data_IF_052814859634
#
_entry.id   IF_052814859634
#
_cell.length_a   1.000
_cell.length_b   1.000
_cell.length_c   1.000
_cell.angle_alpha   90.00
_cell.angle_beta   90.00
_cell.angle_gamma   90.00
#
_symmetry.space_group_name_H-M   'P 1'
#
loop_
_entity.id
_entity.type
_entity.pdbx_description
1 polymer ?
#
# COMPACT_ATOMS: atom_id res chain seq x y z
N UNK A 1 -21.45 -37.52 26.34
CA UNK A 1 -20.27 -37.04 27.13
C UNK A 1 -19.68 -36.56 26.01
N UNK A 2 -19.42 -35.11 26.09
CA UNK A 2 -18.60 -34.40 24.99
C UNK A 2 -17.79 -35.36 24.33
N UNK A 3 -18.38 -35.45 22.71
CA UNK A 3 -17.03 -35.94 21.87
C UNK A 3 -15.91 -35.14 21.38
N UNK A 4 -16.30 -34.21 21.34
CA UNK A 4 -14.85 -32.92 21.50
C UNK A 4 -14.10 -32.38 22.30
N UNK A 5 -13.03 -32.46 22.77
CA UNK A 5 -12.08 -32.13 24.18
C UNK A 5 -12.85 -30.65 24.59
N UNK A 6 -12.98 -29.63 23.67
CA UNK A 6 -13.53 -28.08 23.28
C UNK A 6 -14.54 -28.13 24.71
N UNK A 7 -15.65 -28.89 24.53
CA UNK A 7 -16.85 -28.44 25.34
C UNK A 7 -16.85 -29.67 26.73
N UNK A 8 -17.18 -28.67 27.39
CA UNK A 8 -17.57 -29.35 29.03
C UNK A 8 -18.70 -31.08 28.75
N UNK A 9 -18.10 -31.80 29.42
CA UNK A 9 -19.44 -32.84 29.73
C UNK A 9 -20.53 -32.61 30.70
N UNK A 10 -20.78 -31.52 31.35
CA UNK A 10 -21.41 -31.71 32.27
C UNK A 10 -21.65 -29.61 32.49
N UNK A 11 -22.39 -29.23 30.80
CA UNK A 11 -22.56 -27.97 31.25
C UNK A 11 -23.01 -27.75 32.25
N UNK A 12 -23.29 -26.10 32.75
CA UNK A 12 -23.97 -25.61 34.19
C UNK A 12 -25.60 -25.33 33.07
N UNK A 13 -26.07 -25.48 34.08
CA UNK A 13 -27.58 -25.55 33.80
C UNK A 13 -28.30 -24.17 33.99
N UNK A 14 -27.72 -23.32 34.98
CA UNK A 14 -28.13 -22.70 36.05
C UNK A 14 -27.55 -20.69 35.53
N UNK A 15 -26.28 -21.34 35.51
CA UNK A 15 -25.83 -19.95 34.74
C UNK A 15 -25.25 -20.01 33.38
N UNK A 16 -25.29 -18.41 33.11
CA UNK A 16 -24.23 -18.20 31.64
C UNK A 16 -22.61 -18.35 32.34
N UNK A 17 -21.86 -18.77 31.20
CA UNK A 17 -20.64 -18.62 31.22
C UNK A 17 -19.86 -18.04 30.03
N UNK A 18 -18.28 -17.16 29.81
CA UNK A 18 -17.80 -16.97 28.38
C UNK A 18 -17.80 -18.47 27.78
N UNK A 19 -17.81 -18.21 26.23
CA UNK A 19 -18.11 -19.42 25.86
C UNK A 19 -19.15 -20.68 25.82
N UNK A 20 -20.19 -20.03 26.55
CA UNK A 20 -21.70 -20.83 26.36
C UNK A 20 -21.36 -20.54 24.90
N UNK A 21 -22.66 -21.82 24.11
CA UNK A 21 -22.99 -21.44 23.06
C UNK A 21 -24.36 -21.75 23.20
N UNK A 22 -24.96 -20.52 22.81
CA UNK A 22 -26.41 -20.05 22.44
C UNK A 22 -26.94 -20.94 20.84
N UNK A 23 -28.10 -21.47 20.68
CA UNK A 23 -29.37 -21.59 19.75
C UNK A 23 -29.64 -20.60 19.21
N UNK A 24 -30.47 -21.11 18.36
CA UNK A 24 -31.71 -20.34 17.75
C UNK A 24 -32.81 -19.87 18.55
N UNK A 25 -32.97 -19.83 19.89
CA UNK A 25 -34.07 -20.24 20.61
C UNK A 25 -35.08 -19.03 20.29
N UNK A 26 -36.35 -19.40 20.20
CA UNK A 26 -37.30 -18.15 20.23
C UNK A 26 -37.28 -16.93 20.74
N UNK A 27 -37.11 -17.24 22.10
CA UNK A 27 -36.79 -16.15 23.58
C UNK A 27 -35.75 -14.93 22.89
N UNK A 28 -34.40 -15.68 23.00
CA UNK A 28 -33.25 -15.30 21.91
C UNK A 28 -33.79 -14.37 20.79
N UNK A 29 -34.39 -15.10 20.09
CA UNK A 29 -34.66 -14.59 18.61
C UNK A 29 -35.40 -13.44 18.55
N UNK A 30 -36.43 -13.42 19.72
CA UNK A 30 -37.41 -12.18 19.66
C UNK A 30 -36.53 -10.87 19.99
N UNK A 31 -35.55 -10.85 21.03
CA UNK A 31 -34.60 -10.12 21.45
C UNK A 31 -34.03 -9.50 20.36
N UNK A 32 -33.24 -10.70 19.50
CA UNK A 32 -32.54 -10.33 18.47
C UNK A 32 -33.05 -9.25 17.49
N UNK A 33 -34.36 -9.88 17.43
CA UNK A 33 -35.37 -9.46 16.06
C UNK A 33 -35.56 -7.69 16.59
N UNK A 34 -36.30 -7.61 17.83
CA UNK A 34 -36.39 -6.12 18.29
C UNK A 34 -35.20 -5.29 17.87
N UNK A 35 -34.06 -5.56 18.45
CA UNK A 35 -33.24 -4.88 18.61
C UNK A 35 -31.79 -4.73 17.82
N UNK A 36 -31.79 -6.10 17.36
CA UNK A 36 -30.26 -6.39 16.02
C UNK A 36 -30.91 -7.54 15.34
N UNK A 37 -31.95 -6.69 14.60
CA UNK A 37 -32.44 -7.80 13.58
C UNK A 37 -31.69 -8.40 12.54
N UNK A 38 -30.73 -7.96 11.52
CA UNK A 38 -29.94 -8.55 11.17
C UNK A 38 -29.49 -10.20 11.81
N UNK A 39 -29.21 -10.08 12.96
CA UNK A 39 -29.08 -11.17 13.57
C UNK A 39 -29.63 -12.45 13.81
N UNK A 40 -31.56 -12.02 14.06
CA UNK A 40 -32.47 -13.14 13.78
C UNK A 40 -32.19 -13.59 12.47
N UNK A 41 -32.48 -13.14 11.77
CA UNK A 41 -32.71 -13.17 9.98
C UNK A 41 -31.75 -13.73 9.13
N UNK A 42 -30.16 -13.21 9.44
CA UNK A 42 -29.26 -14.33 8.67
C UNK A 42 -29.29 -15.54 8.50
N UNK A 43 -29.49 -16.19 7.25
CA UNK A 43 -29.05 -17.97 7.48
C UNK A 43 -28.12 -18.10 7.87
N UNK A 44 -26.63 -17.75 7.14
CA UNK A 44 -25.30 -18.06 7.98
C UNK A 44 -24.62 -17.90 9.63
N UNK A 45 -26.43 -17.24 10.87
CA UNK A 45 -26.06 -17.28 12.09
C UNK A 45 -26.40 -18.75 11.75
N UNK A 46 -25.76 -19.81 12.79
CA UNK A 46 -26.15 -20.98 13.40
C UNK A 46 -26.02 -20.74 14.61
N UNK A 47 -25.75 -20.46 15.39
CA UNK A 47 -25.22 -20.01 16.78
C UNK A 47 -24.92 -18.70 17.30
N UNK A 48 -24.84 -18.66 18.74
CA UNK A 48 -24.02 -17.11 19.26
C UNK A 48 -22.93 -17.76 20.42
N UNK A 49 -22.08 -16.62 20.43
CA UNK A 49 -21.09 -17.28 21.21
C UNK A 49 -21.26 -16.17 22.26
N UNK A 50 -21.29 -16.88 23.89
CA UNK A 50 -20.76 -15.17 24.87
C UNK A 50 -19.65 -15.15 25.30
N UNK A 51 -19.44 -14.29 25.01
CA UNK A 51 -18.09 -13.42 24.95
C UNK A 51 -17.95 -12.70 26.46
N UNK A 52 -18.82 -12.45 26.92
CA UNK A 52 -18.88 -11.32 28.54
C UNK A 52 -18.26 -12.50 29.43
N UNK A 53 -17.70 -12.44 30.53
CA UNK A 53 -16.41 -12.97 31.26
C UNK A 53 -17.40 -13.65 32.27
N UNK A 54 -16.69 -14.89 32.37
CA UNK A 54 -18.04 -15.88 33.38
C UNK A 54 -18.18 -15.17 34.85
N UNK A 55 -16.95 -14.28 35.48
CA UNK A 55 -17.31 -13.97 36.90
C UNK A 55 -18.19 -12.73 36.58
N UNK A 56 -18.42 -11.93 35.95
CA UNK A 56 -19.12 -11.11 35.70
C UNK A 56 -20.58 -11.40 35.23
N UNK A 57 -20.77 -12.47 34.98
CA UNK A 57 -22.19 -13.70 34.66
C UNK A 57 -22.36 -14.11 35.86
N UNK A 58 -22.17 -14.32 37.23
CA UNK A 58 -22.79 -14.89 38.49
C UNK A 58 -23.47 -14.32 39.03
N UNK A 59 -24.66 -14.85 39.28
CA UNK A 59 -26.04 -14.60 39.89
C UNK A 59 -24.98 -14.32 41.37
N UNK A 60 -25.29 -12.70 42.16
CA UNK A 60 -25.27 -13.07 43.24
C UNK A 60 -26.47 -13.38 43.91
N UNK A 61 -26.68 -13.10 45.77
CA UNK A 61 -27.54 -13.60 46.26
C UNK A 61 -28.87 -12.60 46.03
N UNK A 62 -29.41 -11.18 45.49
CA UNK A 62 -30.09 -10.71 44.88
C UNK A 62 -30.61 -11.33 43.15
N UNK A 63 -29.88 -12.67 42.75
CA UNK A 63 -30.16 -12.46 41.33
C UNK A 63 -29.91 -11.79 40.80
N UNK A 64 -28.77 -10.92 40.90
CA UNK A 64 -28.13 -9.94 40.56
C UNK A 64 -26.86 -10.30 39.82
N UNK A 65 -26.32 -10.19 38.49
CA UNK A 65 -24.92 -10.27 38.32
C UNK A 65 -24.43 -8.96 37.96
N UNK A 66 -23.18 -8.91 38.39
CA UNK A 66 -22.25 -7.30 37.80
C UNK A 66 -22.23 -7.14 36.72
N UNK A 67 -22.50 -8.06 35.43
CA UNK A 67 -22.22 -7.96 33.86
C UNK A 67 -23.99 -6.75 33.79
N UNK A 68 -23.77 -5.42 33.38
CA UNK A 68 -25.01 -4.61 32.92
C UNK A 68 -25.07 -5.41 31.42
N UNK A 69 -24.45 -6.20 30.59
CA UNK A 69 -24.52 -6.53 29.25
C UNK A 69 -24.11 -7.84 29.13
N UNK A 70 -24.86 -8.48 28.38
CA UNK A 70 -24.21 -10.29 27.75
C UNK A 70 -23.93 -9.72 26.33
N UNK A 71 -22.85 -9.72 26.22
CA UNK A 71 -21.91 -9.62 24.76
C UNK A 71 -21.75 -11.14 23.88
N UNK A 72 -22.58 -11.48 22.98
CA UNK A 72 -22.41 -12.59 22.11
C UNK A 72 -22.06 -12.12 20.52
N UNK A 73 -21.37 -13.48 19.97
CA UNK A 73 -20.86 -12.95 18.84
C UNK A 73 -21.34 -14.00 18.08
N UNK A 74 -21.67 -13.74 16.53
CA UNK A 74 -22.07 -14.72 15.67
C UNK A 74 -21.38 -16.14 15.02
N UNK A 75 -21.99 -17.31 15.33
CA UNK A 75 -21.14 -17.81 15.00
C UNK A 75 -21.46 -18.47 13.51
N UNK A 76 -20.86 -18.43 12.80
CA UNK A 76 -21.29 -19.51 10.82
C UNK A 76 -20.59 -20.46 11.04
N UNK A 77 -20.79 -21.00 9.43
CA UNK A 77 -20.06 -22.28 8.95
C UNK A 77 -18.61 -21.38 9.05
N UNK A 78 -17.55 -22.64 8.88
CA UNK A 78 -16.02 -22.59 9.07
C UNK A 78 -16.02 -21.74 7.55
N UNK A 79 -16.54 -22.45 6.59
CA UNK A 79 -16.34 -22.33 5.17
C UNK A 79 -16.01 -20.62 4.62
N UNK A 80 -17.38 -19.74 5.83
CA UNK A 80 -17.26 -18.57 5.32
C UNK A 80 -16.04 -17.91 5.82
N UNK A 81 -15.42 -18.53 6.83
CA UNK A 81 -14.22 -17.66 7.17
C UNK A 81 -13.30 -18.12 6.11
N UNK A 82 -13.11 -19.18 5.66
CA UNK A 82 -12.31 -19.70 4.60
C UNK A 82 -12.64 -18.64 3.27
N UNK A 83 -13.16 -18.84 2.88
CA UNK A 83 -13.88 -18.33 1.71
C UNK A 83 -13.57 -16.52 1.91
N UNK A 84 -13.77 -15.99 3.42
CA UNK A 84 -13.41 -14.85 3.44
C UNK A 84 -11.70 -14.21 3.34
N UNK A 85 -11.03 -15.00 3.93
CA UNK A 85 -9.67 -15.52 4.00
C UNK A 85 -8.93 -15.36 2.19
N UNK A 86 -9.74 -16.42 1.62
CA UNK A 86 -9.48 -16.27 0.21
C UNK A 86 -9.90 -15.57 -0.73
N UNK A 87 -10.97 -14.40 -0.51
CA UNK A 87 -11.14 -13.32 -1.06
C UNK A 87 -10.54 -12.06 -0.95
N UNK A 88 -9.87 -12.13 0.10
CA UNK A 88 -8.29 -11.10 0.14
C UNK A 88 -7.21 -11.21 -0.78
N UNK A 89 -7.13 -12.56 -1.21
CA UNK A 89 -5.97 -13.09 -1.95
C UNK A 89 -6.03 -13.75 -2.76
N UNK A 90 -7.12 -13.63 -3.55
CA UNK A 90 -7.85 -13.78 -4.95
C UNK A 90 -7.87 -12.25 -5.84
N UNK A 91 -7.86 -13.00 -7.07
CA UNK A 91 -8.36 -11.74 -7.96
C UNK A 91 -9.72 -12.21 -8.36
N UNK A 92 -9.97 -10.48 -8.73
CA UNK A 92 -11.64 -10.54 -9.10
C UNK A 92 -12.44 -11.53 -10.03
N UNK A 93 -11.47 -12.30 -10.94
CA UNK A 93 -12.14 -13.33 -11.58
C UNK A 93 -12.28 -15.01 -10.78
N UNK A 94 -11.77 -14.69 -9.46
CA UNK A 94 -11.13 -15.73 -9.19
C UNK A 94 -12.63 -16.34 -7.98
N UNK A 95 -12.63 -15.31 -7.67
CA UNK A 95 -13.83 -15.71 -6.21
C UNK A 95 -15.10 -16.00 -6.99
N UNK A 96 -15.53 -15.34 -7.90
CA UNK A 96 -17.09 -16.01 -8.73
C UNK A 96 -16.80 -17.72 -8.78
N UNK A 97 -15.89 -18.59 -9.00
CA UNK A 97 -15.51 -19.46 -9.35
C UNK A 97 -14.83 -20.59 -8.52
N UNK A 98 -14.52 -19.92 -7.41
CA UNK A 98 -13.76 -20.71 -6.18
C UNK A 98 -12.31 -21.26 -6.53
N UNK A 99 -11.82 -20.22 -7.83
CA UNK A 99 -10.75 -21.17 -7.60
C UNK A 99 -9.21 -20.06 -7.21
N UNK A 100 -8.22 -21.03 -6.45
CA UNK A 100 -7.51 -20.25 -6.14
C UNK A 100 -5.76 -21.05 -6.72
N UNK A 101 -4.56 -19.81 -6.59
CA UNK A 101 -3.67 -20.56 -7.02
C UNK A 101 -2.89 -21.89 -5.96
N UNK A 102 -1.75 -22.44 -6.53
CA UNK A 102 -1.57 -23.24 -4.96
C UNK A 102 -0.60 -22.35 -4.01
N UNK A 103 -0.08 -21.91 -4.29
CA UNK A 103 0.38 -20.68 -3.32
C UNK A 103 -0.92 -19.79 -2.54
N UNK A 104 -1.75 -19.62 -3.05
CA UNK A 104 -2.54 -19.17 -1.94
C UNK A 104 -3.28 -20.35 -1.22
N UNK A 105 -3.32 -21.60 -1.86
CA UNK A 105 -4.19 -22.65 -1.04
C UNK A 105 -3.37 -23.41 -0.16
N UNK A 106 -1.39 -23.12 -0.37
CA UNK A 106 -0.18 -23.21 0.77
C UNK A 106 -1.25 -21.94 1.67
N UNK A 107 -1.39 -21.02 1.48
CA UNK A 107 -1.60 -19.87 2.79
C UNK A 107 -2.85 -20.33 3.29
N UNK A 108 -4.09 -20.66 2.57
CA UNK A 108 -5.62 -20.91 2.74
C UNK A 108 -5.48 -22.54 3.85
N UNK A 109 -4.41 -23.24 3.91
CA UNK A 109 -4.05 -24.24 4.56
C UNK A 109 -3.58 -23.67 5.93
N UNK A 110 -2.26 -23.12 5.90
CA UNK A 110 -1.82 -22.32 7.40
C UNK A 110 -3.03 -21.51 8.07
N UNK A 111 -3.63 -20.60 7.36
CA UNK A 111 -4.62 -19.94 8.24
C UNK A 111 -5.70 -20.79 8.67
N UNK A 112 -5.89 -22.26 8.03
CA UNK A 112 -7.34 -23.06 8.33
C UNK A 112 -6.39 -23.57 9.64
N UNK A 113 -5.33 -24.25 9.65
CA UNK A 113 -4.92 -24.53 10.83
C UNK A 113 -4.94 -24.03 11.89
N UNK A 114 -4.54 -22.54 11.62
CA UNK A 114 -4.29 -21.55 13.11
C UNK A 114 -5.20 -21.06 13.10
N UNK A 115 -6.64 -21.26 12.66
CA UNK A 115 -7.68 -21.26 12.82
C UNK A 115 -8.69 -22.02 13.93
N UNK A 116 -8.24 -23.82 13.25
CA UNK A 116 -8.55 -24.80 14.22
C UNK A 116 -7.80 -24.69 15.23
N UNK A 117 -6.74 -24.58 15.79
CA UNK A 117 -6.38 -24.62 16.50
C UNK A 117 -6.61 -23.46 18.05
N UNK A 118 -7.66 -22.48 16.82
CA UNK A 118 -7.92 -21.54 18.00
C UNK A 118 -6.85 -20.11 18.36
N UNK A 119 -6.14 -20.30 17.10
CA UNK A 119 -4.77 -18.92 17.30
C UNK A 119 -5.00 -17.72 16.64
N UNK A 120 -5.96 -17.85 15.56
CA UNK A 120 -6.63 -16.62 14.76
C UNK A 120 -6.83 -15.72 15.24
N UNK A 121 -6.59 -14.63 15.49
CA UNK A 121 -7.28 -13.80 16.80
C UNK A 121 -8.88 -13.02 16.19
N UNK A 122 -9.18 -13.27 15.03
CA UNK A 122 -10.80 -12.83 14.33
C UNK A 122 -11.54 -13.73 14.47
N UNK A 123 -10.88 -14.77 14.94
CA UNK A 123 -12.23 -16.36 15.37
C UNK A 123 -12.08 -16.95 16.40
N UNK A 124 -12.87 -18.08 16.68
CA UNK A 124 -12.90 -18.99 17.48
C UNK A 124 -13.90 -20.12 16.58
N UNK A 125 -13.01 -21.03 16.88
CA UNK A 125 -13.44 -22.42 16.31
C UNK A 125 -14.38 -23.15 17.14
N UNK A 126 -15.15 -23.89 16.41
CA UNK A 126 -16.42 -24.82 17.14
C UNK A 126 -16.52 -25.95 16.66
N UNK A 127 -15.99 -27.02 17.02
CA UNK A 127 -15.74 -28.03 16.07
C UNK A 127 -17.16 -29.13 16.38
N UNK A 128 -17.91 -29.65 15.24
CA UNK A 128 -19.06 -30.60 15.26
C UNK A 128 -18.81 -31.08 16.58
N UNK A 129 -20.43 -31.56 17.30
CA UNK A 129 -20.40 -32.14 18.46
C UNK A 129 -21.93 -32.36 18.66
N UNK A 130 -22.21 -33.89 18.09
CA UNK A 130 -23.76 -34.25 18.22
C UNK A 130 -24.40 -34.41 19.56
N UNK A 131 -23.73 -34.57 20.99
CA UNK A 131 -23.71 -35.01 22.06
C UNK A 131 -24.14 -33.38 23.09
N UNK A 132 -23.55 -32.54 21.95
CA UNK A 132 -23.23 -30.95 22.27
C UNK A 132 -24.27 -30.00 21.58
N UNK A 133 -25.00 -30.46 20.90
CA UNK A 133 -26.18 -30.58 20.13
C UNK A 133 -25.81 -28.88 18.61
N UNK A 134 -24.59 -29.20 18.77
CA UNK A 134 -23.98 -28.56 17.92
C UNK A 134 -23.45 -29.20 16.20
N UNK A 135 -24.20 -28.54 15.63
CA UNK A 135 -23.97 -29.18 13.70
C UNK A 135 -23.02 -28.33 12.94
N UNK A 136 -22.24 -29.30 12.27
CA UNK A 136 -21.27 -29.14 11.07
C UNK A 136 -20.25 -28.37 11.99
N UNK A 137 -18.78 -27.91 11.22
CA UNK A 137 -17.83 -27.43 11.86
C UNK A 137 -18.27 -25.50 12.07
N UNK A 138 -17.85 -25.17 12.45
CA UNK A 138 -18.48 -23.51 12.82
C UNK A 138 -17.01 -22.59 13.55
N UNK A 139 -17.18 -21.43 12.99
CA UNK A 139 -16.30 -20.54 14.26
C UNK A 139 -17.26 -19.06 14.45
N UNK A 140 -17.32 -18.93 15.71
CA UNK A 140 -17.61 -17.36 16.12
C UNK A 140 -16.62 -16.32 15.73
N UNK A 141 -17.56 -15.55 14.73
CA UNK A 141 -16.54 -14.07 14.34
C UNK A 141 -16.72 -13.06 15.68
N UNK A 142 -15.28 -12.87 16.01
CA UNK A 142 -15.13 -11.91 17.51
C UNK A 142 -15.77 -10.79 16.98
N UNK A 143 -15.60 -10.19 15.93
CA UNK A 143 -15.58 -8.91 15.86
C UNK A 143 -16.97 -8.28 15.43
N UNK A 144 -17.92 -9.59 14.94
CA UNK A 144 -19.29 -9.47 14.90
C UNK A 144 -19.91 -9.56 16.00
N UNK A 145 -19.58 -9.03 17.11
CA UNK A 145 -20.52 -9.06 18.39
C UNK A 145 -21.83 -8.60 18.40
N UNK A 146 -22.68 -8.45 19.84
CA UNK A 146 -23.69 -7.57 20.11
C UNK A 146 -23.88 -7.62 21.29
N UNK A 147 -24.52 -7.21 22.05
CA UNK A 147 -24.89 -6.25 23.30
C UNK A 147 -26.01 -6.54 24.05
N UNK A 148 -26.30 -7.47 24.52
CA UNK A 148 -27.83 -7.82 25.02
C UNK A 148 -27.68 -6.94 26.71
N UNK A 149 -28.89 -6.65 26.70
CA UNK A 149 -28.65 -6.11 28.22
C UNK A 149 -29.20 -7.46 29.18
N UNK A 150 -28.75 -6.82 30.37
CA UNK A 150 -28.56 -8.09 31.65
C UNK A 150 -30.29 -8.69 31.74
N UNK A 151 -31.09 -7.89 31.52
CA UNK A 151 -32.95 -8.32 31.56
C UNK A 151 -33.26 -9.15 30.75
N UNK A 152 -31.92 -9.47 29.47
CA UNK A 152 -32.20 -10.60 28.73
C UNK A 152 -31.64 -11.74 28.95
N UNK A 153 -30.91 -11.92 30.07
CA UNK A 153 -29.75 -13.08 30.39
C UNK A 153 -30.98 -14.74 30.39
N UNK A 154 -32.05 -14.26 31.04
CA UNK A 154 -32.85 -15.56 31.10
C UNK A 154 -32.76 -16.44 29.48
N UNK A 155 -33.30 -15.36 28.69
CA UNK A 155 -33.58 -15.46 27.32
C UNK A 155 -32.24 -16.20 26.52
N UNK A 156 -31.41 -15.40 26.85
CA UNK A 156 -29.47 -16.48 26.94
C UNK A 156 -29.46 -17.72 27.18
N UNK A 157 -29.66 -17.87 28.38
CA UNK A 157 -29.79 -19.22 29.92
C UNK A 157 -30.43 -20.61 29.02
N UNK A 158 -31.71 -19.88 28.56
CA UNK A 158 -32.44 -21.00 27.66
C UNK A 158 -32.04 -21.44 26.58
N UNK A 159 -31.39 -20.13 25.61
CA UNK A 159 -30.99 -20.86 24.64
C UNK A 159 -29.41 -21.70 24.49
N UNK A 160 -29.08 -21.44 26.04
CA UNK A 160 -27.83 -22.75 25.36
C UNK A 160 -27.87 -23.89 25.35
N UNK A 161 -26.85 -24.42 24.50
CA UNK A 161 -26.57 -25.74 23.90
C UNK A 161 -25.16 -26.52 24.31
N UNK A 162 -24.37 -25.60 24.72
CA UNK A 162 -22.92 -26.22 25.24
C UNK A 162 -22.39 -25.37 25.73
N UNK A 163 -21.36 -25.59 26.38
CA UNK A 163 -20.21 -24.69 27.52
C UNK A 163 -19.25 -25.21 26.72
N UNK A 164 -18.35 -24.42 26.89
CA UNK A 164 -16.72 -24.68 26.85
C UNK A 164 -16.07 -24.69 28.26
N UNK A 165 -14.69 -26.11 27.99
CA UNK A 165 -14.27 -25.66 29.22
C UNK A 165 -13.35 -24.52 29.45
N UNK A 166 -12.81 -24.96 30.84
CA UNK A 166 -12.13 -23.67 31.42
C UNK A 166 -11.07 -23.23 30.16
N UNK A 167 -9.86 -23.67 30.38
CA UNK A 167 -8.86 -23.79 29.16
C UNK A 167 -9.29 -22.70 28.06
N UNK A 168 -10.23 -23.39 26.88
CA UNK A 168 -10.77 -22.70 26.07
C UNK A 168 -11.90 -21.60 26.43
N UNK A 169 -12.24 -21.50 27.77
CA UNK A 169 -13.08 -20.16 28.01
C UNK A 169 -11.90 -19.07 28.49
N UNK A 170 -10.71 -19.34 29.02
CA UNK A 170 -9.62 -18.29 29.08
C UNK A 170 -8.18 -18.38 27.91
N UNK A 171 -9.00 -19.18 26.68
CA UNK A 171 -8.36 -18.78 25.49
C UNK A 171 -9.20 -17.47 25.09
N UNK A 172 -10.73 -17.68 24.64
CA UNK A 172 -11.23 -17.05 24.48
C UNK A 172 -11.29 -15.96 25.08
N UNK A 173 -11.51 -15.41 26.24
CA UNK A 173 -10.94 -14.59 26.84
C UNK A 173 -9.99 -13.34 26.72
N UNK A 174 -8.57 -14.07 26.34
CA UNK A 174 -7.30 -13.74 26.15
C UNK A 174 -7.26 -13.27 24.80
N UNK A 175 -8.32 -14.01 23.14
CA UNK A 175 -8.77 -13.31 22.04
C UNK A 175 -9.50 -12.19 21.89
N UNK A 176 -10.18 -12.15 23.12
CA UNK A 176 -11.47 -10.85 23.05
C UNK A 176 -10.90 -10.06 23.70
N UNK A 177 -9.64 -10.70 24.54
CA UNK A 177 -8.52 -9.35 25.75
C UNK A 177 -7.42 -9.10 23.97
N UNK A 178 -7.08 -9.52 23.12
CA UNK A 178 -6.48 -8.53 22.71
C UNK A 178 -6.99 -7.86 21.34
N UNK A 179 -8.02 -8.32 20.58
CA UNK A 179 -8.61 -7.61 20.14
C UNK A 179 -9.44 -6.35 20.67
N UNK A 180 -9.25 -5.97 22.09
CA UNK A 180 -10.31 -4.75 22.19
C UNK A 180 -8.81 -4.43 23.62
N UNK A 181 -7.67 -5.27 23.71
CA UNK A 181 -6.78 -4.52 24.37
C UNK A 181 -6.08 -3.84 23.72
N UNK A 182 -6.21 -2.28 23.30
CA UNK A 182 -4.97 -1.63 22.63
C UNK A 182 -4.77 -0.96 23.69
N UNK A 183 -4.04 -1.84 24.75
CA UNK A 183 -2.57 -0.82 25.77
C UNK A 183 -2.77 0.60 24.57
N UNK A 184 -3.08 1.46 25.78
CA UNK A 184 -2.73 3.07 25.41
C UNK A 184 -1.19 3.33 25.52
N UNK A 185 -0.38 2.78 24.73
CA UNK A 185 1.02 3.50 25.43
C UNK A 185 1.23 4.00 24.30
N UNK A 186 2.31 5.44 25.11
CA UNK A 186 2.17 6.53 24.15
C UNK A 186 2.56 6.47 22.98
N UNK A 187 2.35 6.64 21.65
CA UNK A 187 2.59 6.31 20.49
C UNK A 187 4.15 7.19 20.05
N UNK A 188 5.31 6.83 19.32
CA UNK A 188 6.36 7.49 19.60
C UNK A 188 6.83 8.90 18.77
N UNK A 189 5.93 9.35 18.27
CA UNK A 189 5.31 10.59 17.90
C UNK A 189 4.99 11.67 18.83
N UNK A 190 4.00 10.93 19.82
CA UNK A 190 3.24 11.72 20.60
C UNK A 190 4.44 12.18 21.81
N UNK A 191 5.60 11.12 22.26
CA UNK A 191 6.55 10.97 22.86
C UNK A 191 7.65 12.00 22.52
N UNK A 192 8.28 11.80 20.99
CA UNK A 192 9.53 12.01 20.75
C UNK A 192 8.83 13.30 19.99
N UNK A 193 7.79 13.86 19.59
CA UNK A 193 7.18 14.75 18.90
C UNK A 193 7.33 14.37 17.08
N UNK A 194 6.72 15.04 16.50
CA UNK A 194 5.87 14.35 15.06
C UNK A 194 6.85 13.90 13.68
N UNK A 195 6.71 12.83 13.32
CA UNK A 195 8.15 12.83 12.19
C UNK A 195 9.00 11.85 12.86
N UNK A 196 9.25 11.61 14.37
CA UNK A 196 10.64 11.36 14.92
C UNK A 196 10.31 9.61 14.71
N UNK A 197 9.58 8.89 14.43
CA UNK A 197 9.47 7.70 14.50
C UNK A 197 9.58 7.27 13.14
N UNK A 198 9.52 7.81 12.22
CA UNK A 198 9.57 7.98 10.35
C UNK A 198 11.58 8.58 10.13
N UNK A 199 11.85 8.90 10.80
CA UNK A 199 13.16 9.33 11.29
C UNK A 199 13.84 7.81 11.68
N UNK A 200 13.98 7.73 12.63
CA UNK A 200 14.15 6.23 13.16
C UNK A 200 14.46 5.27 12.35
N UNK A 201 13.07 5.00 11.73
CA UNK A 201 12.67 4.02 10.73
C UNK A 201 13.95 4.01 9.65
N UNK A 202 13.88 5.40 9.04
CA UNK A 202 14.53 5.47 8.01
C UNK A 202 15.94 5.14 8.07
N UNK A 203 16.55 5.54 9.02
CA UNK A 203 17.99 5.70 9.72
C UNK A 203 18.15 4.03 10.27
N UNK A 204 17.27 3.07 10.42
CA UNK A 204 17.52 1.99 10.93
C UNK A 204 17.52 1.13 9.46
N UNK A 205 15.97 1.02 8.51
CA UNK A 205 16.51 0.68 7.39
C UNK A 205 17.83 1.11 6.59
N UNK A 206 18.38 1.84 6.71
CA UNK A 206 19.40 2.59 5.90
C UNK A 206 20.88 1.99 6.58
N UNK A 207 21.02 1.70 7.89
CA UNK A 207 21.89 0.98 8.37
C UNK A 207 21.90 -0.81 8.08
N UNK A 208 20.79 -1.04 7.71
CA UNK A 208 20.81 -2.53 7.44
C UNK A 208 20.56 -2.85 5.46
N UNK A 209 19.76 -1.88 5.35
CA UNK A 209 19.57 -2.27 3.74
C UNK A 209 20.30 -0.91 2.52
N UNK A 210 20.72 -1.29 1.81
CA UNK A 210 21.11 -0.21 0.69
C UNK A 210 19.54 0.08 -0.22
N UNK A 211 19.09 1.39 0.09
CA UNK A 211 18.14 2.06 -0.54
C UNK A 211 18.69 2.34 -2.62
N UNK A 212 17.98 1.82 -3.45
CA UNK A 212 18.42 1.92 -4.59
C UNK A 212 17.03 1.90 -5.06
N UNK A 213 16.83 2.86 -5.74
CA UNK A 213 15.73 3.50 -7.04
C UNK A 213 15.32 2.70 -7.42
N UNK A 214 13.55 1.96 -7.73
CA UNK A 214 13.52 0.52 -8.35
C UNK A 214 13.78 1.03 -9.97
N UNK A 215 13.93 2.40 -10.77
CA UNK A 215 13.86 2.37 -12.10
C UNK A 215 16.00 2.47 -12.28
N UNK A 216 17.10 2.65 -11.66
CA UNK A 216 18.01 2.31 -11.04
C UNK A 216 18.70 0.87 -11.63
N UNK A 217 17.70 0.07 -10.87
CA UNK A 217 17.61 -1.14 -10.70
C UNK A 217 17.26 -1.44 -12.61
N UNK A 218 16.03 -1.64 -12.34
CA UNK A 218 15.78 -2.10 -13.88
C UNK A 218 16.11 -1.90 -15.05
N UNK A 219 17.16 -0.87 -15.21
CA UNK A 219 17.65 -0.05 -16.08
C UNK A 219 19.02 -0.97 -15.97
N UNK A 220 19.49 -1.48 -14.66
CA UNK A 220 20.84 -1.80 -14.80
C UNK A 220 20.90 -3.43 -15.02
N UNK A 221 19.57 -4.03 -14.62
CA UNK A 221 19.63 -5.17 -15.24
C UNK A 221 19.55 -5.28 -16.09
N UNK A 222 18.37 -4.59 -17.09
CA UNK A 222 18.35 -4.69 -18.55
C UNK A 222 19.56 -4.72 -18.99
N UNK A 223 20.58 -3.67 -18.85
CA UNK A 223 21.74 -4.03 -18.83
C UNK A 223 22.77 -5.09 -19.50
N UNK A 224 22.54 -5.49 -18.04
CA UNK A 224 23.65 -6.78 -17.60
C UNK A 224 22.52 -8.23 -18.42
N UNK A 225 21.76 -8.31 -18.66
CA UNK A 225 20.47 -9.08 -19.41
C UNK A 225 20.94 -9.34 -20.95
N UNK A 226 21.28 -7.81 -21.55
CA UNK A 226 21.77 -7.50 -23.06
C UNK A 226 23.22 -8.29 -23.23
N UNK A 227 23.79 -8.37 -22.02
CA UNK A 227 25.44 -9.21 -22.07
C UNK A 227 25.29 -11.06 -22.22
N UNK A 228 24.29 -11.16 -21.15
CA UNK A 228 24.30 -12.29 -20.91
C UNK A 228 23.27 -12.74 -19.69
N UNK A 229 22.82 -13.92 -20.02
CA UNK A 229 21.83 -14.42 -18.55
C UNK A 229 22.37 -13.98 -17.37
N UNK A 230 21.00 -13.54 -16.43
CA UNK A 230 21.85 -13.02 -14.92
C UNK A 230 22.10 -14.28 -14.33
N UNK A 231 21.67 -15.24 -14.71
CA UNK A 231 21.91 -16.12 -13.28
C UNK A 231 23.82 -16.84 -13.43
N UNK A 232 24.19 -16.03 -14.54
CA UNK A 232 25.61 -16.43 -14.95
C UNK A 232 26.51 -15.02 -13.98
N UNK A 233 25.71 -14.28 -13.22
CA UNK A 233 26.54 -13.44 -12.64
C UNK A 233 26.70 -13.40 -11.12
N UNK A 234 27.31 -13.19 -10.07
CA UNK A 234 27.41 -13.21 -8.78
C UNK A 234 26.24 -12.07 -7.92
N UNK A 235 25.78 -12.11 -7.54
CA UNK A 235 24.60 -11.20 -6.17
C UNK A 235 25.70 -9.85 -5.95
N UNK A 236 26.98 -9.83 -6.24
CA UNK A 236 27.52 -9.08 -5.57
C UNK A 236 27.84 -8.01 -7.05
N UNK A 237 28.48 -8.84 -8.20
CA UNK A 237 28.75 -8.13 -9.03
C UNK A 237 27.12 -7.39 -10.05
N UNK A 238 26.37 -7.96 -9.64
CA UNK A 238 24.90 -7.47 -9.69
C UNK A 238 24.51 -5.97 -9.27
N UNK A 239 24.72 -6.13 -7.85
CA UNK A 239 24.36 -5.21 -6.91
C UNK A 239 25.62 -4.40 -7.27
N UNK A 240 26.96 -4.32 -7.39
CA UNK A 240 28.31 -3.53 -7.76
C UNK A 240 27.55 -2.70 -9.21
N UNK A 241 27.41 -3.25 -9.87
CA UNK A 241 26.85 -3.18 -11.53
C UNK A 241 25.70 -1.85 -11.61
N UNK A 242 24.77 -2.19 -10.94
CA UNK A 242 23.39 -1.47 -10.36
C UNK A 242 23.95 -0.16 -9.71
N UNK A 243 24.64 -0.32 -8.66
CA UNK A 243 25.13 0.48 -7.73
C UNK A 243 26.15 1.99 -8.67
N UNK A 244 26.53 1.39 -9.74
CA UNK A 244 27.66 2.24 -10.48
C UNK A 244 26.73 2.85 -11.67
N UNK A 245 25.71 2.25 -11.84
CA UNK A 245 24.66 2.90 -13.02
C UNK A 245 24.59 4.07 -12.93
N UNK A 246 24.84 5.13 -13.70
CA UNK A 246 24.30 6.70 -13.83
C UNK A 246 22.78 6.12 -14.78
N UNK A 247 21.89 6.66 -14.28
CA UNK A 247 20.49 7.44 -14.79
C UNK A 247 20.85 8.47 -15.76
N UNK A 248 20.59 8.74 -16.86
CA UNK A 248 20.92 9.67 -17.55
C UNK A 248 19.80 10.55 -17.00
N UNK A 249 19.54 12.06 -16.44
CA UNK A 249 18.36 12.32 -16.24
C UNK A 249 17.52 12.58 -17.53
N UNK A 250 16.06 12.38 -17.59
CA UNK A 250 15.09 12.33 -18.12
C UNK A 250 15.48 13.90 -19.27
N UNK A 251 15.97 15.27 -18.71
CA UNK A 251 16.17 16.04 -19.16
C UNK A 251 17.50 16.15 -20.19
N UNK A 252 18.53 15.71 -19.91
CA UNK A 252 19.61 15.35 -20.13
C UNK A 252 19.50 14.46 -21.73
N UNK A 253 18.58 13.43 -21.51
CA UNK A 253 18.26 12.41 -22.57
C UNK A 253 17.63 13.08 -23.40
N UNK A 254 16.66 14.37 -23.09
CA UNK A 254 15.44 15.02 -23.99
C UNK A 254 16.73 16.10 -24.76
N UNK A 255 17.40 17.06 -24.04
CA UNK A 255 18.37 17.93 -24.35
C UNK A 255 19.00 17.53 -25.71
N UNK A 256 19.70 15.63 -25.70
CA UNK A 256 20.82 15.06 -26.18
C UNK A 256 20.14 15.12 -28.04
N UNK A 257 18.91 14.66 -27.36
CA UNK A 257 17.64 13.93 -28.60
C UNK A 257 17.31 15.36 -29.41
N UNK A 258 16.97 15.96 -28.70
CA UNK A 258 16.78 17.37 -29.62
C UNK A 258 17.53 18.44 -30.06
N UNK A 259 18.78 18.03 -29.84
CA UNK A 259 20.30 18.72 -30.47
C UNK A 259 20.41 17.47 -31.65
N UNK A 260 20.15 16.34 -31.74
CA UNK A 260 20.19 15.70 -32.60
C UNK A 260 18.98 15.35 -34.08
N UNK A 261 18.11 16.33 -33.32
CA UNK A 261 16.67 16.21 -34.03
C UNK A 261 17.31 17.94 -34.87
N UNK A 262 17.25 19.20 -34.40
CA UNK A 262 17.83 20.24 -34.77
C UNK A 262 19.34 20.19 -36.08
N UNK A 263 19.87 19.17 -35.67
CA UNK A 263 21.79 19.04 -36.54
C UNK A 263 20.83 18.31 -37.48
N UNK A 264 19.91 17.29 -37.59
CA UNK A 264 19.20 16.35 -38.36
C UNK A 264 18.49 17.09 -39.78
N UNK A 265 17.83 18.31 -39.11
CA UNK A 265 16.60 19.38 -40.01
C UNK A 265 17.89 20.50 -40.38
N UNK A 266 19.06 20.60 -40.41
CA UNK A 266 20.21 21.56 -40.50
C UNK A 266 19.59 23.04 -40.63
N UNK A 267 18.70 22.98 -39.43
CA UNK A 267 18.04 24.30 -39.11
C UNK A 267 19.22 25.13 -38.82
N UNK A 268 20.47 24.90 -37.99
CA UNK A 268 21.53 25.64 -37.87
C UNK A 268 22.00 26.22 -39.04
N UNK A 269 22.31 25.72 -40.24
CA UNK A 269 22.74 25.88 -41.53
C UNK A 269 22.59 27.15 -42.07
N UNK A 270 20.95 26.78 -42.03
CA UNK A 270 19.61 27.95 -42.21
C UNK A 270 19.69 29.35 -42.05
N UNK A 271 20.00 29.05 -40.04
CA UNK A 271 19.94 30.60 -39.50
C UNK A 271 21.29 31.16 -39.77
N UNK A 272 22.49 30.13 -39.53
CA UNK A 272 24.02 30.67 -39.50
C UNK A 272 24.43 31.21 -41.03
N UNK A 273 24.00 31.28 -41.61
CA UNK A 273 24.44 31.83 -43.07
C UNK A 273 23.27 33.15 -43.24
N UNK A 274 22.23 33.16 -42.70
CA UNK A 274 21.56 34.67 -42.80
C UNK A 274 21.85 35.58 -41.34
N UNK A 275 22.28 34.86 -40.53
CA UNK A 275 22.80 35.51 -39.35
C UNK A 275 24.35 36.11 -39.88
N UNK A 276 24.89 35.45 -40.36
CA UNK A 276 26.40 35.62 -40.95
C UNK A 276 26.54 37.24 -41.77
N UNK A 277 25.15 37.20 -42.49
CA UNK A 277 25.01 37.92 -43.82
C UNK A 277 24.31 39.00 -42.87
N UNK A 278 23.61 39.28 -41.88
CA UNK A 278 22.96 40.39 -40.94
C UNK A 278 24.26 40.72 -40.24
N UNK A 279 25.55 39.95 -39.96
CA UNK A 279 26.42 40.83 -38.65
C UNK A 279 27.29 41.19 -39.81
N UNK A 280 27.90 40.97 -41.32
CA UNK A 280 28.32 41.66 -42.51
C UNK A 280 27.89 42.97 -42.65
N UNK A 281 26.72 42.74 -42.37
CA UNK A 281 25.82 44.40 -42.63
C UNK A 281 25.88 45.01 -41.60
N UNK A 282 26.09 44.60 -40.76
CA UNK A 282 25.70 45.37 -39.52
C UNK A 282 27.07 46.60 -38.87
N UNK A 283 26.72 47.49 -39.91
CA UNK A 283 27.73 48.79 -39.72
C UNK A 283 28.32 49.37 -38.41
N UNK A 284 27.35 49.14 -37.12
CA UNK A 284 27.50 49.43 -36.05
C UNK A 284 28.40 48.81 -34.72
N UNK A 285 28.73 47.35 -35.66
CA UNK A 285 29.50 46.78 -34.91
C UNK A 285 30.55 46.77 -35.84
N UNK A 286 30.92 47.07 -36.86
CA UNK A 286 32.59 47.48 -37.04
C UNK A 286 32.94 48.30 -37.23
N UNK A 287 31.76 49.69 -36.68
CA UNK A 287 32.72 50.71 -35.89
C UNK A 287 33.00 50.33 -34.41
N UNK A 288 32.25 49.73 -33.36
CA UNK A 288 32.65 49.10 -32.81
C UNK A 288 33.81 48.27 -32.58
N UNK A 289 34.24 47.09 -32.97
CA UNK A 289 35.70 46.85 -33.41
C UNK A 289 36.49 47.17 -33.88
N UNK A 290 36.51 48.58 -35.32
CA UNK A 290 37.38 49.32 -35.12
C UNK A 290 38.20 50.05 -34.02
N UNK A 291 36.87 50.61 -33.13
CA UNK A 291 37.01 51.64 -31.90
C UNK A 291 38.03 50.78 -30.58
N UNK A 292 37.66 49.31 -30.95
CA UNK A 292 38.25 48.54 -29.88
C UNK A 292 40.06 48.03 -30.71
N UNK A 293 40.16 48.19 -31.45
CA UNK A 293 41.31 47.57 -32.16
C UNK A 293 41.96 49.01 -32.50
N UNK A 294 41.59 50.24 -32.77
CA UNK A 294 42.44 51.77 -32.49
C UNK A 294 42.60 52.10 -30.87
N UNK A 295 41.86 51.68 -30.37
CA UNK A 295 42.08 52.31 -28.43
C UNK A 295 42.63 51.41 -27.46
N UNK A 296 43.19 50.17 -27.87
CA UNK A 296 43.66 48.87 -26.93
C UNK A 296 44.93 48.77 -27.72
N UNK A 297 46.06 49.23 -26.71
CA UNK A 297 47.50 48.88 -26.98
C UNK A 297 47.36 47.29 -27.16
N UNK A 298 48.26 46.52 -27.81
CA UNK A 298 48.35 45.46 -28.96
C UNK A 298 48.85 44.52 -27.40
N UNK A 299 49.36 45.11 -26.02
CA UNK A 299 50.06 44.27 -25.40
C UNK A 299 48.69 43.66 -23.72
N UNK A 300 47.55 43.57 -24.16
CA UNK A 300 46.74 43.52 -23.63
C UNK A 300 45.38 42.40 -24.33
N UNK A 301 46.01 41.16 -25.20
CA UNK A 301 45.17 40.36 -25.85
C UNK A 301 43.58 40.15 -25.29
N UNK A 302 43.50 39.40 -23.70
CA UNK A 302 42.33 39.10 -22.96
C UNK A 302 41.68 39.91 -23.15
N UNK A 303 42.00 41.57 -22.81
CA UNK A 303 40.78 42.75 -22.55
C UNK A 303 40.17 42.87 -24.00
N UNK A 304 40.96 42.79 -24.89
CA UNK A 304 40.51 42.90 -26.34
C UNK A 304 39.56 41.82 -26.60
N UNK A 305 39.84 40.55 -26.80
CA UNK A 305 38.91 39.22 -26.65
C UNK A 305 37.55 39.78 -25.94
N UNK A 306 37.52 40.36 -24.61
CA UNK A 306 36.45 40.09 -23.77
C UNK A 306 35.41 41.25 -24.39
N UNK A 307 36.29 42.54 -24.98
CA UNK A 307 35.22 43.58 -25.30
C UNK A 307 34.70 43.20 -26.80
N UNK A 308 35.79 42.16 -27.38
CA UNK A 308 34.70 42.42 -28.42
C UNK A 308 33.73 40.56 -28.31
N UNK A 309 33.83 39.86 -27.35
CA UNK A 309 32.72 39.05 -27.37
C UNK A 309 31.29 39.71 -26.90
N UNK A 310 31.66 40.61 -26.23
CA UNK A 310 29.99 41.29 -25.76
C UNK A 310 29.79 42.19 -26.45
N UNK A 311 30.68 42.93 -27.54
CA UNK A 311 29.96 43.62 -28.71
C UNK A 311 29.25 42.77 -29.93
N UNK A 312 29.82 41.32 -29.68
CA UNK A 312 29.11 40.26 -30.64
C UNK A 312 28.38 39.97 -30.09
N UNK A 313 28.28 39.41 -28.91
CA UNK A 313 26.73 39.11 -28.17
C UNK A 313 25.53 40.30 -28.24
N UNK A 314 25.96 41.32 -28.36
CA UNK A 314 24.74 42.53 -28.58
C UNK A 314 24.21 42.48 -29.70
N UNK A 315 25.18 42.50 -30.90
CA UNK A 315 24.99 42.11 -32.15
C UNK A 315 24.00 41.33 -32.28
N UNK A 316 24.55 40.11 -31.85
CA UNK A 316 23.77 39.27 -32.06
C UNK A 316 22.49 38.73 -31.38
N UNK A 317 22.30 39.35 -30.25
CA UNK A 317 20.68 39.32 -29.84
C UNK A 317 19.95 40.46 -30.36
N UNK A 318 20.06 41.58 -31.20
CA UNK A 318 19.02 42.52 -32.23
C UNK A 318 19.26 41.72 -33.48
N UNK A 319 20.09 40.97 -33.86
CA UNK A 319 19.64 40.44 -35.31
C UNK A 319 19.03 39.34 -35.16
N UNK A 320 19.11 38.68 -34.12
CA UNK A 320 18.11 37.45 -33.55
C UNK A 320 16.61 38.22 -33.32
N UNK A 321 15.94 39.66 -33.33
CA UNK A 321 14.81 39.76 -32.73
C UNK A 321 13.97 39.99 -34.19
N UNK A 322 12.58 39.31 -34.17
CA UNK A 322 11.61 39.29 -34.96
C UNK A 322 11.37 40.07 -36.15
N UNK A 323 12.46 41.01 -35.89
CA UNK A 323 11.77 42.36 -36.87
C UNK A 323 13.09 42.54 -37.63
N UNK A 324 14.45 41.51 -37.14
CA UNK A 324 15.36 41.34 -38.13
C UNK A 324 15.45 39.69 -38.57
N UNK A 325 14.41 39.07 -37.97
CA UNK A 325 14.64 37.63 -39.14
C UNK A 325 13.16 37.44 -39.14
N UNK A 326 12.96 37.75 -40.46
CA UNK A 326 11.58 37.41 -41.31
C UNK A 326 11.65 35.79 -41.16
N UNK A 327 10.47 34.90 -40.81
CA UNK A 327 9.57 33.71 -40.90
C UNK A 327 10.66 32.99 -39.62
N UNK A 328 11.12 33.72 -38.83
CA UNK A 328 11.46 33.12 -37.19
C UNK A 328 10.33 32.40 -36.65
N UNK A 329 8.94 32.98 -36.41
CA UNK A 329 7.91 31.71 -36.51
C UNK A 329 8.00 30.84 -36.59
N UNK A 330 8.12 30.77 -38.34
CA UNK A 330 7.76 29.47 -38.92
C UNK A 330 8.96 28.66 -38.59
N UNK A 331 10.26 28.68 -38.49
CA UNK A 331 11.16 28.47 -38.49
C UNK A 331 10.84 27.40 -37.07
N UNK A 332 10.30 28.31 -35.75
CA UNK A 332 10.16 27.78 -34.23
C UNK A 332 8.80 26.76 -34.17
N UNK A 333 7.83 27.12 -35.52
CA UNK A 333 6.53 26.16 -35.64
C UNK A 333 7.63 24.63 -36.36
N UNK A 334 8.04 24.67 -36.95
CA UNK A 334 8.40 23.88 -37.57
C UNK A 334 9.56 22.68 -36.65
N UNK A 335 10.41 23.48 -36.12
CA UNK A 335 11.37 22.68 -35.21
C UNK A 335 10.71 22.12 -33.55
N UNK A 336 9.66 23.15 -33.62
CA UNK A 336 8.33 22.16 -32.39
C UNK A 336 7.47 20.81 -32.85
N UNK A 337 7.82 21.33 -34.24
CA UNK A 337 6.33 19.99 -35.10
C UNK A 337 7.86 19.01 -35.27
N UNK A 338 9.05 18.75 -35.34
CA UNK A 338 9.98 17.88 -35.66
C UNK A 338 9.93 17.44 -34.04
N UNK A 339 10.43 17.73 -33.03
CA UNK A 339 10.65 17.60 -31.71
C UNK A 339 9.26 16.84 -31.23
N UNK A 340 8.33 17.40 -31.32
CA UNK A 340 7.06 16.93 -31.28
C UNK A 340 6.50 15.37 -31.62
N UNK A 341 7.09 14.93 -32.91
CA UNK A 341 7.11 13.53 -33.70
C UNK A 341 7.93 12.66 -33.77
N UNK A 342 9.06 13.49 -32.37
CA UNK A 342 9.92 12.08 -32.90
C UNK A 342 9.69 10.83 -31.29
N UNK A 343 9.60 9.50 -31.80
CA UNK A 343 9.42 8.48 -31.04
C UNK A 343 10.07 8.55 -29.94
N UNK A 344 11.44 9.06 -29.76
CA UNK A 344 11.84 8.92 -28.35
C UNK A 344 11.95 10.02 -27.72
N UNK A 345 11.81 11.19 -28.15
CA UNK A 345 11.10 12.47 -26.98
C UNK A 345 9.82 11.81 -27.09
N UNK A 346 8.80 11.82 -27.81
CA UNK A 346 7.77 11.22 -26.88
C UNK A 346 7.40 10.05 -26.13
N UNK A 347 8.48 9.15 -25.56
CA UNK A 347 8.75 8.41 -24.31
C UNK A 347 9.55 8.70 -23.53
N UNK A 348 10.15 9.88 -24.12
CA UNK A 348 11.15 10.21 -22.67
C UNK A 348 10.04 11.72 -21.84
N UNK A 349 8.87 12.54 -22.71
CA UNK A 349 8.05 13.03 -21.84
C UNK A 349 7.03 11.98 -21.44
N UNK A 350 6.60 11.26 -21.87
CA UNK A 350 5.47 10.57 -21.36
C UNK A 350 5.71 9.56 -20.18
#
# INVERSE_FOLDING_TARGET
>A
MSEHYVYADKPFKDRLCQGDVLCKHPDLLDVLAKYHPHYAVHPSYRYFLVLTQSCDLVRREDNLTSAHYVTIAAVRPVDEAIRQKARELQDWWQEPVNVVSSRVFDELVLFTESLLDNNESSYFYLHEDIDSSISGMNCAFLALSVALRIEHYDKCLAAKVAQLKEPFQAKLGWLVGSMYSRVGTQEWNEHYGKDTARKAASELLHSVFVNIATQKISEGVKELEAVKALAQYSPQEIFDHIKRHKIVPRTTQFSRRASDVIDGERFVDKISGRFADALKQDNMLWDDIDAIMTGTGVDNIEVIRKKLCEKIIAASSRILSDDALPRRKKIVERLVAALSQDSIIRRILG
#
